data_IF_414032778067
#
_entry.id   IF_414032778067
#
_cell.length_a   1.000
_cell.length_b   1.000
_cell.length_c   1.000
_cell.angle_alpha   90.00
_cell.angle_beta   90.00
_cell.angle_gamma   90.00
#
_symmetry.space_group_name_H-M   'P 1'
#
loop_
_entity.id
_entity.type
_entity.pdbx_description
1 polymer ?
#
# COMPACT_ATOMS: atom_id res chain seq x y z
N UNK A 1 50.06 -11.10 28.70
CA UNK A 1 50.08 -12.09 27.34
C UNK A 1 48.30 -11.79 27.44
N UNK A 2 47.73 -12.74 27.87
CA UNK A 2 46.23 -13.18 27.79
C UNK A 2 45.17 -12.01 27.95
N UNK A 3 45.41 -11.43 29.36
CA UNK A 3 44.94 -9.76 29.29
C UNK A 3 44.87 -9.00 28.29
N UNK A 4 45.80 -8.85 27.56
CA UNK A 4 45.95 -8.08 26.47
C UNK A 4 45.14 -8.28 25.39
N UNK A 5 45.25 -9.40 25.18
CA UNK A 5 44.43 -10.59 23.92
C UNK A 5 43.02 -10.11 24.31
N UNK A 6 42.24 -10.30 25.73
CA UNK A 6 41.13 -10.29 26.05
C UNK A 6 40.29 -8.61 25.72
N UNK A 7 41.70 -7.54 26.29
CA UNK A 7 41.28 -6.13 25.99
C UNK A 7 40.97 -6.24 24.25
N UNK A 8 42.04 -6.58 22.98
CA UNK A 8 42.07 -6.56 21.63
C UNK A 8 40.47 -7.33 21.57
N UNK A 9 40.26 -8.13 21.87
CA UNK A 9 39.47 -8.91 21.21
C UNK A 9 38.05 -8.44 22.16
N UNK A 10 37.56 -7.58 22.87
CA UNK A 10 36.59 -6.58 23.83
C UNK A 10 36.25 -5.39 22.82
N UNK A 11 37.82 -5.01 22.31
CA UNK A 11 37.86 -4.06 21.38
C UNK A 11 37.51 -4.46 19.75
N UNK A 12 38.05 -5.16 19.27
CA UNK A 12 37.60 -5.39 18.12
C UNK A 12 35.67 -6.35 18.30
N UNK A 13 35.28 -6.60 19.54
CA UNK A 13 33.87 -6.85 19.14
C UNK A 13 32.70 -5.72 19.09
N UNK A 14 33.47 -4.48 19.57
CA UNK A 14 32.53 -3.54 19.44
C UNK A 14 32.49 -2.90 18.32
N UNK A 15 33.68 -3.21 17.50
CA UNK A 15 33.85 -2.62 16.16
C UNK A 15 33.18 -3.72 14.98
N UNK A 16 33.01 -4.87 14.98
CA UNK A 16 32.87 -5.61 13.64
C UNK A 16 31.67 -6.09 13.89
N UNK A 17 31.14 -6.71 15.22
CA UNK A 17 29.43 -6.81 15.23
C UNK A 17 29.98 -9.02 15.43
N UNK A 18 28.76 -9.24 15.63
CA UNK A 18 28.66 -10.83 16.20
C UNK A 18 29.30 -11.82 15.94
N UNK A 19 29.45 -11.97 14.17
CA UNK A 19 29.74 -13.04 13.48
C UNK A 19 30.88 -13.42 13.71
N UNK A 20 32.09 -12.83 14.73
CA UNK A 20 32.86 -13.45 14.15
C UNK A 20 33.59 -14.12 15.66
N UNK A 21 32.71 -14.09 16.85
CA UNK A 21 33.06 -14.29 18.39
C UNK A 21 33.68 -15.43 18.19
N UNK A 22 32.67 -16.53 17.44
CA UNK A 22 33.56 -17.90 17.16
C UNK A 22 34.89 -18.40 16.90
N UNK A 23 35.58 -17.22 15.71
CA UNK A 23 36.70 -17.20 14.91
C UNK A 23 37.56 -17.33 16.99
N UNK A 24 36.93 -15.96 17.35
CA UNK A 24 38.09 -15.21 18.38
C UNK A 24 38.23 -16.28 19.64
N UNK A 25 37.17 -17.64 20.04
CA UNK A 25 36.84 -18.15 20.90
C UNK A 25 37.82 -18.78 20.72
N UNK A 26 37.97 -19.86 19.26
CA UNK A 26 38.57 -20.44 18.92
C UNK A 26 39.93 -20.49 18.98
N UNK A 27 40.61 -19.38 18.55
CA UNK A 27 41.36 -18.66 18.48
C UNK A 27 42.26 -18.54 20.43
N UNK A 28 41.66 -18.31 21.70
CA UNK A 28 41.90 -17.76 22.42
C UNK A 28 42.04 -18.95 22.96
N UNK A 29 41.18 -20.37 22.71
CA UNK A 29 41.71 -21.83 23.17
C UNK A 29 42.85 -22.42 23.00
N UNK A 30 43.08 -22.19 21.21
CA UNK A 30 44.25 -22.21 21.15
C UNK A 30 45.56 -21.92 21.53
N UNK A 31 45.20 -20.55 21.48
CA UNK A 31 46.50 -19.79 22.57
C UNK A 31 46.91 -19.82 24.09
N UNK A 32 45.65 -20.81 24.44
CA UNK A 32 45.47 -21.10 25.71
C UNK A 32 46.19 -22.87 25.67
N UNK A 33 45.85 -23.16 25.13
CA UNK A 33 46.40 -24.42 24.82
C UNK A 33 48.25 -24.67 24.72
N UNK A 34 48.83 -23.51 23.92
CA UNK A 34 49.99 -23.54 24.04
C UNK A 34 50.79 -22.91 25.13
N UNK A 35 50.02 -21.96 26.27
CA UNK A 35 50.89 -21.52 27.10
C UNK A 35 50.71 -22.98 28.57
N UNK A 36 49.68 -23.74 27.94
CA UNK A 36 49.67 -24.91 28.41
C UNK A 36 50.82 -26.31 28.40
N UNK A 37 51.32 -26.28 27.17
CA UNK A 37 52.35 -26.68 27.20
C UNK A 37 53.70 -26.24 26.84
N UNK A 38 53.60 -24.78 27.35
CA UNK A 38 55.34 -24.43 27.50
C UNK A 38 55.41 -24.45 29.42
N UNK A 39 54.44 -24.33 29.73
CA UNK A 39 54.17 -24.13 31.31
C UNK A 39 54.94 -25.81 31.67
N UNK A 40 54.12 -26.76 31.11
CA UNK A 40 54.18 -28.19 31.29
C UNK A 40 56.21 -29.02 31.06
N UNK A 41 56.39 -27.67 29.97
CA UNK A 41 57.74 -27.85 28.99
C UNK A 41 58.81 -27.59 30.15
N UNK A 42 59.01 -26.41 30.62
CA UNK A 42 59.12 -25.42 31.61
C UNK A 42 59.30 -25.71 33.27
N UNK A 43 58.03 -26.90 33.58
CA UNK A 43 57.80 -26.80 35.19
C UNK A 43 57.23 -25.68 35.65
N UNK A 44 57.13 -24.70 35.32
CA UNK A 44 56.49 -23.34 36.05
C UNK A 44 55.12 -23.35 37.29
N UNK A 45 53.99 -24.25 36.67
CA UNK A 45 52.59 -24.44 36.88
C UNK A 45 51.76 -25.95 36.79
N UNK A 46 51.45 -26.32 37.84
CA UNK A 46 50.67 -27.84 37.23
C UNK A 46 49.89 -27.22 36.48
N UNK A 47 49.59 -27.76 35.03
CA UNK A 47 48.93 -27.48 34.33
C UNK A 47 47.03 -27.70 34.26
N UNK A 48 46.80 -27.00 34.05
CA UNK A 48 44.91 -26.93 34.55
C UNK A 48 44.10 -26.55 35.67
N UNK A 49 44.81 -26.02 36.76
CA UNK A 49 44.23 -25.53 37.79
C UNK A 49 43.45 -24.35 37.53
N UNK A 50 43.95 -23.42 36.90
CA UNK A 50 43.65 -21.98 36.79
C UNK A 50 43.30 -21.81 35.62
N UNK A 51 43.49 -22.39 33.91
CA UNK A 51 42.83 -22.37 32.84
C UNK A 51 41.56 -22.79 32.32
N UNK A 52 41.39 -24.11 32.88
CA UNK A 52 40.15 -24.99 33.02
C UNK A 52 38.97 -24.16 33.16
N UNK A 53 39.16 -23.98 34.66
CA UNK A 53 37.90 -22.85 35.27
C UNK A 53 37.50 -21.50 34.58
N UNK A 54 38.34 -20.60 34.37
CA UNK A 54 38.74 -19.51 33.38
C UNK A 54 37.81 -19.64 31.57
N UNK A 55 38.23 -20.47 31.53
CA UNK A 55 37.71 -21.08 30.17
C UNK A 55 35.92 -21.11 29.99
N UNK A 56 35.80 -21.96 31.19
CA UNK A 56 34.60 -22.58 31.45
C UNK A 56 33.37 -21.25 31.61
N UNK A 57 34.22 -20.07 32.66
CA UNK A 57 33.26 -19.03 33.01
C UNK A 57 33.10 -18.01 31.54
N UNK A 58 34.23 -18.18 31.05
CA UNK A 58 33.81 -17.11 29.73
C UNK A 58 33.14 -17.70 28.52
N UNK A 59 33.07 -19.39 28.58
CA UNK A 59 32.03 -19.81 28.02
C UNK A 59 30.73 -19.78 28.11
N UNK A 60 30.46 -19.65 29.46
CA UNK A 60 28.94 -19.34 30.19
C UNK A 60 28.50 -17.99 29.45
N UNK A 61 29.77 -17.22 30.04
CA UNK A 61 28.84 -15.33 29.82
C UNK A 61 29.10 -15.51 28.05
N UNK A 62 29.73 -16.16 27.31
CA UNK A 62 29.40 -15.88 25.67
C UNK A 62 27.90 -16.65 25.76
N UNK A 63 27.67 -18.03 26.04
CA UNK A 63 26.16 -18.45 26.33
C UNK A 63 25.01 -17.54 26.30
N UNK A 64 25.59 -16.96 27.16
CA UNK A 64 24.44 -15.83 28.23
C UNK A 64 24.25 -14.49 27.18
N UNK A 65 25.28 -14.03 26.37
CA UNK A 65 25.28 -12.72 25.54
C UNK A 65 24.62 -13.62 24.60
N UNK A 66 24.61 -14.53 23.44
CA UNK A 66 24.15 -15.14 22.60
C UNK A 66 22.24 -15.29 23.17
N UNK A 67 22.40 -15.81 24.03
CA UNK A 67 20.50 -16.13 24.76
C UNK A 67 20.52 -14.90 24.95
N UNK A 68 21.05 -13.65 25.37
CA UNK A 68 20.07 -12.44 25.66
C UNK A 68 19.97 -12.10 23.85
N UNK A 69 20.73 -11.87 22.89
CA UNK A 69 20.59 -11.58 21.58
C UNK A 69 19.70 -12.29 21.20
N UNK A 70 19.58 -13.63 20.97
CA UNK A 70 18.40 -14.54 20.65
C UNK A 70 16.90 -14.11 21.18
N UNK A 71 16.97 -13.67 22.57
CA UNK A 71 15.79 -12.89 22.87
C UNK A 71 15.56 -12.05 22.42
N UNK A 72 16.02 -10.91 22.22
CA UNK A 72 16.39 -9.50 21.65
C UNK A 72 15.92 -9.30 20.15
N UNK A 73 16.62 -10.45 19.18
CA UNK A 73 15.91 -10.23 18.20
C UNK A 73 14.34 -11.07 17.65
N UNK A 74 14.04 -12.02 18.76
CA UNK A 74 12.68 -12.61 18.73
C UNK A 74 11.13 -11.12 19.17
N UNK A 75 11.93 -10.42 20.21
CA UNK A 75 11.06 -9.29 20.49
C UNK A 75 11.08 -8.54 19.46
N UNK A 76 12.15 -8.03 18.49
CA UNK A 76 12.14 -7.35 17.87
C UNK A 76 11.16 -7.79 16.47
N UNK A 77 11.31 -8.79 16.24
CA UNK A 77 10.14 -9.38 15.19
C UNK A 77 8.83 -9.48 15.83
N UNK A 78 8.68 -10.05 16.64
CA UNK A 78 7.53 -9.85 17.37
C UNK A 78 7.14 -8.51 17.12
N UNK A 79 7.30 -7.57 18.10
CA UNK A 79 7.32 -5.75 17.55
C UNK A 79 7.19 -5.53 16.32
N UNK A 80 7.47 -5.88 15.70
CA UNK A 80 7.45 -5.50 13.96
C UNK A 80 6.25 -6.03 13.46
N UNK A 81 6.00 -7.41 13.76
CA UNK A 81 4.71 -7.64 13.09
C UNK A 81 3.38 -7.36 14.02
N UNK A 82 3.38 -6.64 15.16
CA UNK A 82 2.49 -5.68 15.68
C UNK A 82 2.15 -4.85 14.94
N UNK A 83 2.97 -3.99 14.57
CA UNK A 83 3.28 -2.78 14.14
C UNK A 83 2.94 -3.00 12.93
N UNK A 84 2.98 -3.96 12.01
CA UNK A 84 2.25 -4.43 10.54
C UNK A 84 0.80 -4.60 10.55
N UNK A 85 0.45 -5.52 11.92
CA UNK A 85 -1.11 -5.58 11.76
C UNK A 85 -1.52 -4.00 12.28
N UNK A 86 -0.69 -3.55 13.47
CA UNK A 86 -1.80 -1.90 13.34
C UNK A 86 -1.58 -1.10 12.41
N UNK A 87 -0.89 -0.82 11.73
CA UNK A 87 -0.38 -0.53 10.05
C UNK A 87 -1.55 -0.75 9.01
N UNK A 88 -1.87 -2.28 9.23
CA UNK A 88 -3.28 -2.80 8.22
C UNK A 88 -4.36 -2.49 9.13
N UNK A 89 -4.20 -2.21 9.97
CA UNK A 89 -5.82 -1.94 11.37
C UNK A 89 -5.70 -0.43 10.49
N UNK A 90 -4.88 0.32 10.51
CA UNK A 90 -4.93 1.55 10.07
C UNK A 90 -5.37 1.96 9.25
N UNK A 91 -4.89 1.38 7.98
CA UNK A 91 -5.06 1.58 6.70
C UNK A 91 -6.29 0.86 6.19
N UNK A 92 -7.13 -0.17 6.63
CA UNK A 92 -8.27 -0.77 6.78
C UNK A 92 -8.96 0.26 6.94
N UNK A 93 -9.06 1.18 8.38
CA UNK A 93 -9.96 2.07 8.98
C UNK A 93 -9.82 3.30 7.82
N UNK A 94 -8.68 4.01 7.63
CA UNK A 94 -8.62 5.22 6.77
C UNK A 94 -9.62 4.55 5.62
N UNK A 95 -9.31 3.29 4.92
CA UNK A 95 -10.02 2.88 3.58
C UNK A 95 -11.72 2.87 3.71
N UNK A 96 -11.96 2.67 5.13
CA UNK A 96 -13.79 3.01 5.13
C UNK A 96 -13.87 4.21 5.07
N UNK A 97 -12.76 5.01 5.92
CA UNK A 97 -13.04 6.28 5.91
C UNK A 97 -13.04 7.08 4.43
N UNK A 98 -12.48 6.51 3.46
CA UNK A 98 -12.78 7.19 2.14
C UNK A 98 -13.83 6.82 1.26
N UNK A 99 -14.29 5.54 1.72
CA UNK A 99 -15.52 5.48 1.51
C UNK A 99 -16.71 6.10 1.71
N UNK A 100 -16.91 7.49 1.25
CA UNK A 100 -17.72 8.59 1.58
C UNK A 100 -19.08 7.54 2.16
N UNK A 101 -19.06 7.92 3.22
CA UNK A 101 -20.43 7.33 4.65
C UNK A 101 -21.50 7.72 3.83
N UNK A 102 -21.59 9.04 3.21
CA UNK A 102 -22.93 9.16 2.23
C UNK A 102 -23.50 8.61 1.37
N UNK A 103 -22.40 7.69 0.54
CA UNK A 103 -22.28 6.91 -0.37
C UNK A 103 -22.92 5.18 0.01
N UNK A 104 -22.75 4.72 1.22
CA UNK A 104 -22.56 3.63 1.61
C UNK A 104 -24.68 3.96 2.27
N UNK A 105 -25.07 5.05 2.85
CA UNK A 105 -26.19 5.36 3.28
C UNK A 105 -27.19 5.58 2.39
N UNK A 106 -26.95 5.83 1.32
CA UNK A 106 -27.42 6.36 -0.29
C UNK A 106 -27.78 4.78 -1.21
N UNK A 107 -26.89 4.23 -0.88
CA UNK A 107 -27.15 2.74 -1.44
C UNK A 107 -27.98 1.69 -0.22
N UNK A 108 -27.72 1.85 0.36
CA UNK A 108 -29.02 1.55 1.79
C UNK A 108 -29.98 1.94 1.66
N UNK A 109 -30.52 3.01 1.44
CA UNK A 109 -31.59 3.63 1.57
C UNK A 109 -32.21 3.39 -0.03
N UNK A 110 -31.36 3.74 -0.87
CA UNK A 110 -32.17 2.95 -2.33
C UNK A 110 -32.41 1.36 -1.94
N UNK A 111 -31.31 0.38 -1.24
CA UNK A 111 -32.27 -1.12 -1.57
C UNK A 111 -33.37 -0.95 -0.55
N UNK A 112 -33.48 -0.33 0.55
CA UNK A 112 -34.68 -0.28 1.39
C UNK A 112 -35.48 0.48 0.82
N UNK A 113 -35.77 1.22 0.05
CA UNK A 113 -37.07 1.19 -1.35
C UNK A 113 -36.98 0.42 -1.83
N UNK A 114 -36.16 -0.47 -2.77
CA UNK A 114 -36.49 -1.58 -3.44
C UNK A 114 -37.17 -2.66 -3.28
N UNK A 115 -36.56 -2.99 -1.86
CA UNK A 115 -37.36 -3.92 -1.01
C UNK A 115 -38.66 -3.99 -1.18
N UNK A 116 -39.40 -2.91 -1.03
CA UNK A 116 -40.92 -2.73 -1.23
C UNK A 116 -41.68 -2.98 -2.46
N UNK A 117 -41.20 -2.44 -3.29
CA UNK A 117 -41.08 -2.57 -5.27
C UNK A 117 -41.09 -3.56 -5.68
N UNK A 118 -39.53 -4.08 -6.12
CA UNK A 118 -39.24 -4.98 -6.79
C UNK A 118 -38.09 -5.50 -6.03
N UNK A 119 -38.70 -6.98 -5.25
CA UNK A 119 -37.21 -7.69 -4.64
C UNK A 119 -36.07 -8.24 -5.39
N UNK A 120 -36.44 -8.67 -6.68
CA UNK A 120 -35.13 -8.94 -7.53
C UNK A 120 -34.33 -7.99 -7.32
N UNK A 121 -34.35 -6.46 -7.92
CA UNK A 121 -33.57 -5.32 -7.92
C UNK A 121 -32.84 -5.23 -6.64
N UNK A 122 -33.54 -5.52 -5.86
CA UNK A 122 -33.08 -5.09 -3.91
C UNK A 122 -31.91 -5.87 -4.18
N UNK A 123 -31.83 -7.37 -4.16
CA UNK A 123 -30.93 -8.44 -3.95
C UNK A 123 -29.98 -8.58 -4.94
N UNK A 124 -30.11 -8.20 -6.42
CA UNK A 124 -28.97 -8.05 -7.36
C UNK A 124 -28.39 -6.40 -6.76
N UNK A 125 -28.81 -5.51 -6.32
CA UNK A 125 -28.45 -4.31 -5.42
C UNK A 125 -27.35 -4.55 -4.63
N UNK A 126 -27.54 -5.53 -3.37
CA UNK A 126 -26.76 -6.17 -2.54
C UNK A 126 -25.60 -6.82 -3.09
N UNK A 127 -25.86 -7.80 -3.92
CA UNK A 127 -24.82 -8.50 -4.27
C UNK A 127 -23.76 -7.79 -4.83
N UNK A 128 -24.22 -6.21 -5.98
CA UNK A 128 -23.57 -5.78 -6.36
C UNK A 128 -22.88 -4.84 -5.48
N UNK A 129 -23.67 -4.13 -4.34
CA UNK A 129 -23.02 -3.28 -3.28
C UNK A 129 -21.67 -4.30 -2.38
N UNK A 130 -21.82 -5.73 -1.97
CA UNK A 130 -21.36 -6.26 -1.31
C UNK A 130 -20.10 -6.56 -1.99
N UNK A 131 -19.98 -6.87 -3.49
CA UNK A 131 -18.66 -6.86 -4.21
C UNK A 131 -17.89 -5.95 -3.99
N UNK A 132 -18.19 -4.45 -4.33
CA UNK A 132 -18.09 -2.94 -4.73
C UNK A 132 -17.31 -2.69 -3.38
N UNK A 133 -18.08 -3.38 -2.26
CA UNK A 133 -17.48 -2.93 -0.84
C UNK A 133 -16.01 -4.03 -0.53
N UNK A 134 -16.13 -5.09 -0.86
CA UNK A 134 -15.05 -6.09 -0.96
C UNK A 134 -13.80 -5.68 -1.51
N UNK A 135 -13.76 -5.52 -3.13
CA UNK A 135 -13.09 -5.25 -3.84
C UNK A 135 -11.87 -3.71 -3.50
N UNK A 136 -13.03 -2.53 -2.81
CA UNK A 136 -12.38 -1.31 -2.19
C UNK A 136 -11.54 -1.97 -0.68
N UNK A 137 -11.68 -2.78 -0.10
CA UNK A 137 -11.12 -3.29 0.88
C UNK A 137 -9.86 -3.47 0.76
N UNK A 138 -9.78 -4.57 -0.66
CA UNK A 138 -8.62 -5.02 -1.12
C UNK A 138 -7.67 -4.23 -2.06
N UNK A 139 -8.25 -3.33 -2.71
CA UNK A 139 -7.28 -2.19 -3.26
C UNK A 139 -6.34 -0.93 -2.19
N UNK A 140 -7.41 -1.07 -1.30
CA UNK A 140 -6.81 -0.02 -0.15
C UNK A 140 -5.96 -0.41 0.36
N UNK A 141 -5.92 -1.64 0.59
CA UNK A 141 -4.43 -2.62 1.14
C UNK A 141 -3.49 -2.85 0.68
N UNK A 142 -3.25 -2.35 -0.75
CA UNK A 142 -2.27 -2.32 -1.83
C UNK A 142 -1.88 -1.25 -2.08
N UNK A 143 -0.68 -0.72 -1.47
CA UNK A 143 -0.44 0.96 -2.69
C UNK A 143 0.48 0.59 -3.58
N UNK A 144 0.65 -0.21 -4.13
CA UNK A 144 0.72 -0.98 -5.66
C UNK A 144 0.25 -0.39 -6.75
N UNK A 145 0.59 -0.09 -7.98
CA UNK A 145 -0.06 -0.07 -9.00
C UNK A 145 -0.61 -1.30 -9.40
N UNK A 146 -1.83 -1.21 -10.19
CA UNK A 146 -2.48 -2.31 -10.18
C UNK A 146 -3.08 -2.08 -12.04
N UNK A 147 -3.42 -3.50 -12.48
CA UNK A 147 -4.08 -3.70 -13.96
C UNK A 147 -5.08 -2.55 -14.07
N UNK A 148 -4.99 -1.76 -15.18
CA UNK A 148 -5.99 -1.25 -15.74
C UNK A 148 -7.52 -2.06 -15.53
N UNK A 149 -7.30 -3.10 -16.44
CA UNK A 149 -8.41 -4.15 -16.00
C UNK A 149 -8.91 -4.38 -14.87
N UNK A 150 -8.51 -4.41 -13.87
CA UNK A 150 -9.06 -4.19 -12.22
C UNK A 150 -9.71 -2.89 -11.91
N UNK A 151 -9.38 -1.92 -12.68
CA UNK A 151 -9.62 -0.18 -11.64
C UNK A 151 -10.86 -0.42 -12.79
N UNK A 152 -10.95 -0.72 -14.18
CA UNK A 152 -12.03 -0.58 -14.77
C UNK A 152 -13.42 -1.59 -14.30
N UNK A 153 -13.15 -2.99 -13.99
CA UNK A 153 -13.98 -3.57 -13.27
C UNK A 153 -14.34 -3.52 -11.92
N UNK A 154 -13.42 -2.45 -11.43
CA UNK A 154 -14.01 -2.18 -10.15
C UNK A 154 -14.89 -0.21 -10.22
N UNK A 155 -15.02 0.62 -11.63
CA UNK A 155 -15.22 1.59 -11.68
C UNK A 155 -16.90 0.87 -12.16
N UNK A 156 -16.71 -0.40 -12.96
CA UNK A 156 -18.04 -0.94 -13.41
C UNK A 156 -19.21 -0.85 -12.28
N UNK A 157 -18.90 -1.79 -11.01
CA UNK A 157 -19.98 -2.04 -10.24
C UNK A 157 -20.00 -1.25 -9.17
N UNK A 158 -19.50 0.21 -9.43
CA UNK A 158 -19.98 1.65 -8.92
C UNK A 158 -20.77 2.21 -9.87
N UNK A 159 -20.47 2.26 -10.97
CA UNK A 159 -21.56 2.70 -12.00
C UNK A 159 -22.99 2.04 -11.60
N UNK A 160 -22.74 0.73 -11.84
CA UNK A 160 -24.24 -0.03 -12.04
C UNK A 160 -24.88 0.34 -10.79
N UNK A 161 -24.23 0.32 -9.36
CA UNK A 161 -24.97 0.77 -8.01
C UNK A 161 -25.31 2.33 -8.45
N UNK A 162 -24.98 3.36 -9.25
CA UNK A 162 -25.48 4.50 -9.19
C UNK A 162 -26.40 4.68 -10.53
N UNK A 163 -26.71 3.70 -11.81
CA UNK A 163 -27.77 3.51 -12.27
C UNK A 163 -28.27 2.86 -11.52
N UNK A 164 -28.51 2.11 -11.04
CA UNK A 164 -29.38 1.04 -9.96
C UNK A 164 -30.60 2.38 -9.55
N UNK A 165 -29.77 3.50 -8.62
CA UNK A 165 -29.92 4.24 -7.58
C UNK A 165 -30.75 5.55 -8.30
N UNK A 166 -30.25 5.66 -9.57
CA UNK A 166 -30.73 6.75 -10.61
C UNK A 166 -31.72 6.46 -10.96
N UNK A 167 -32.85 5.36 -11.50
CA UNK A 167 -33.49 5.28 -12.25
C UNK A 167 -32.96 4.67 -13.97
N UNK A 168 -31.50 4.61 -14.01
CA UNK A 168 -30.77 4.52 -15.86
C UNK A 168 -30.51 6.02 -16.29
N UNK A 169 -31.03 7.09 -15.21
CA UNK A 169 -30.75 8.25 -15.62
C UNK A 169 -29.24 8.78 -15.97
N UNK A 170 -28.23 7.97 -15.77
CA UNK A 170 -26.43 8.43 -16.11
C UNK A 170 -26.34 6.80 -16.94
N UNK A 171 -26.39 7.20 -18.43
CA UNK A 171 -25.51 6.18 -19.22
C UNK A 171 -24.26 6.33 -18.93
N UNK A 172 -23.82 5.75 -19.14
CA UNK A 172 -22.55 5.18 -19.35
C UNK A 172 -21.33 3.94 -20.65
N UNK A 173 -20.83 4.94 -21.32
CA UNK A 173 -19.83 4.06 -22.39
C UNK A 173 -18.63 4.12 -22.21
N UNK A 174 -17.83 3.42 -22.26
CA UNK A 174 -16.24 3.14 -22.68
C UNK A 174 -15.71 2.44 -23.75
N UNK A 175 -14.66 2.87 -24.50
CA UNK A 175 -13.82 2.34 -25.67
C UNK A 175 -13.10 2.37 -25.23
N UNK A 176 -12.57 1.01 -24.87
CA UNK A 176 -11.11 0.66 -24.40
C UNK A 176 -10.24 -0.06 -25.31
N UNK A 177 -8.87 0.57 -26.12
CA UNK A 177 -8.36 0.71 -27.04
C UNK A 177 -7.39 -0.51 -26.42
N UNK A 178 -6.37 -0.28 -25.38
CA UNK A 178 -5.63 -0.81 -24.75
C UNK A 178 -5.84 -0.74 -22.98
N UNK A 179 -5.59 -2.10 -22.40
CA UNK A 179 -6.02 -2.51 -21.14
C UNK A 179 -4.66 -3.15 -20.17
N UNK A 180 -3.59 -3.49 -21.28
CA UNK A 180 -2.72 -3.88 -20.59
C UNK A 180 -1.65 -2.89 -19.95
N UNK A 181 -2.07 -2.40 -18.98
CA UNK A 181 -1.27 -1.39 -18.51
C UNK A 181 -1.33 -1.35 -17.21
N UNK A 182 -0.77 -0.75 -16.19
CA UNK A 182 -0.31 -0.08 -14.88
C UNK A 182 -0.80 0.99 -14.57
N UNK A 183 -1.80 1.17 -13.52
CA UNK A 183 -2.43 2.32 -13.01
C UNK A 183 -2.27 2.37 -11.52
N UNK A 184 -2.28 3.85 -10.78
CA UNK A 184 -2.52 3.78 -9.48
C UNK A 184 -4.29 3.52 -8.70
N UNK A 185 -4.44 2.58 -8.13
CA UNK A 185 -5.79 2.30 -7.98
C UNK A 185 -6.69 3.10 -7.56
N UNK A 186 -7.72 3.43 -7.64
CA UNK A 186 -8.76 4.82 -7.65
C UNK A 186 -8.77 6.46 -7.52
N UNK A 187 -8.02 5.95 -9.21
CA UNK A 187 -7.97 7.16 -9.99
C UNK A 187 -9.17 7.82 -10.79
N UNK A 188 -9.89 6.75 -11.40
CA UNK A 188 -11.08 6.87 -12.20
C UNK A 188 -12.37 7.01 -11.22
N UNK A 189 -12.41 6.06 -9.75
CA UNK A 189 -13.87 6.24 -9.57
C UNK A 189 -14.20 7.78 -9.17
N UNK A 190 -12.89 8.63 -8.47
CA UNK A 190 -13.00 10.07 -8.34
C UNK A 190 -13.72 11.37 -9.32
N UNK A 191 -13.27 10.76 -10.42
CA UNK A 191 -13.63 11.60 -11.21
C UNK A 191 -15.13 11.22 -11.74
N UNK A 192 -15.20 10.30 -12.17
CA UNK A 192 -16.80 9.64 -12.74
C UNK A 192 -17.79 10.27 -11.51
N UNK A 193 -17.58 10.18 -10.11
CA UNK A 193 -17.69 10.67 -9.23
C UNK A 193 -18.51 12.14 -9.51
N UNK A 194 -17.52 12.92 -9.79
CA UNK A 194 -17.58 14.02 -9.49
C UNK A 194 -18.18 14.47 -10.88
N UNK A 195 -18.38 13.76 -11.76
CA UNK A 195 -19.04 13.91 -13.41
C UNK A 195 -20.73 13.49 -13.37
N UNK A 196 -20.94 12.58 -12.26
CA UNK A 196 -22.10 12.01 -11.48
C UNK A 196 -22.92 13.49 -11.04
N UNK A 197 -21.96 13.51 -9.80
CA UNK A 197 -22.51 14.57 -9.11
C UNK A 197 -22.77 16.02 -9.27
N UNK A 198 -22.04 16.36 -9.66
CA UNK A 198 -21.37 17.55 -10.06
C UNK A 198 -22.15 17.95 -11.75
N UNK A 199 -22.04 16.95 -12.65
CA UNK A 199 -22.51 17.57 -14.24
C UNK A 199 -24.07 16.68 -14.04
N UNK A 200 -24.01 15.51 -14.25
CA UNK A 200 -25.07 14.60 -14.58
C UNK A 200 -26.47 14.96 -13.81
N UNK A 201 -26.16 14.73 -12.46
CA UNK A 201 -27.49 15.05 -11.37
C UNK A 201 -28.19 15.90 -11.13
N UNK A 202 -27.20 17.48 -12.08
CA UNK A 202 -28.05 18.72 -11.82
C UNK A 202 -28.66 18.70 -12.98
N UNK A 203 -28.95 17.80 -13.97
CA UNK A 203 -29.69 17.40 -15.36
C UNK A 203 -30.88 17.20 -14.66
N UNK A 204 -32.25 17.39 -14.94
CA UNK A 204 -33.24 16.69 -14.57
C UNK A 204 -33.36 15.38 -15.55
N UNK A 205 -33.07 15.36 -16.99
CA UNK A 205 -33.12 13.97 -17.84
C UNK A 205 -31.98 13.15 -17.39
N UNK A 206 -30.89 13.91 -16.48
CA UNK A 206 -29.71 13.07 -16.71
C UNK A 206 -28.35 13.36 -18.04
N UNK A 207 -27.65 12.21 -18.37
CA UNK A 207 -26.74 12.44 -19.17
C UNK A 207 -25.85 11.16 -19.66
N UNK A 208 -25.29 11.52 -19.92
CA UNK A 208 -23.84 10.12 -20.63
C UNK A 208 -22.26 10.59 -19.98
N UNK A 209 -21.58 9.44 -19.64
CA UNK A 209 -20.25 9.15 -20.07
C UNK A 209 -20.11 8.64 -20.29
N UNK A 210 -18.59 9.11 -21.36
CA UNK A 210 -17.48 8.88 -22.21
C UNK A 210 -16.39 8.26 -21.39
N UNK A 211 -15.74 6.89 -21.24
CA UNK A 211 -14.48 6.95 -20.80
C UNK A 211 -13.87 6.14 -22.07
N UNK A 212 -12.64 6.59 -22.68
CA UNK A 212 -11.80 6.43 -23.43
C UNK A 212 -10.08 5.94 -22.65
N UNK A 213 -9.64 4.66 -23.26
CA UNK A 213 -8.35 4.71 -23.39
C UNK A 213 -7.70 4.25 -24.08
N UNK A 214 -6.62 5.02 -24.96
CA UNK A 214 -5.69 4.73 -26.07
C UNK A 214 -4.74 4.59 -26.04
N UNK A 215 -3.87 3.97 -26.76
CA UNK A 215 -1.90 4.02 -26.97
C UNK A 215 -1.60 4.83 -27.61
N UNK A 216 -1.07 6.26 -27.44
CA UNK A 216 -0.20 7.25 -28.45
C UNK A 216 1.10 6.89 -27.97
N UNK A 217 1.78 6.23 -28.87
CA UNK A 217 3.06 5.85 -28.97
C UNK A 217 3.75 5.47 -27.58
N UNK A 218 4.30 6.01 -26.84
CA UNK A 218 4.90 5.28 -25.47
C UNK A 218 4.13 6.30 -24.46
N UNK A 219 3.06 6.74 -24.59
CA UNK A 219 1.83 7.08 -23.44
C UNK A 219 0.57 6.62 -23.95
N UNK A 220 -0.12 6.01 -22.58
CA UNK A 220 -1.32 6.19 -22.38
C UNK A 220 -2.13 7.31 -22.31
N UNK A 221 -3.44 7.48 -23.14
CA UNK A 221 -4.41 8.49 -22.89
C UNK A 221 -5.48 8.05 -22.69
N UNK A 222 -6.22 8.55 -21.04
CA UNK A 222 -7.28 8.21 -20.71
C UNK A 222 -8.32 9.82 -21.08
N UNK A 223 -9.37 9.17 -21.11
CA UNK A 223 -10.38 10.35 -21.65
C UNK A 223 -11.77 9.98 -21.09
N UNK A 224 -11.91 11.36 -19.86
CA UNK A 224 -13.80 10.88 -19.65
C UNK A 224 -14.46 12.08 -20.11
N UNK A 225 -15.42 12.32 -20.67
CA UNK A 225 -15.69 13.32 -20.76
C UNK A 225 -17.40 12.84 -20.49
N UNK A 226 -18.50 13.65 -19.80
CA UNK A 226 -19.69 14.05 -19.33
C UNK A 226 -20.14 14.82 -20.55
N UNK A 227 -21.55 15.16 -20.16
CA UNK A 227 -22.65 16.23 -20.85
C UNK A 227 -23.22 16.81 -19.78
N UNK A 228 -22.72 17.14 -19.08
CA UNK A 228 -23.26 17.51 -17.47
C UNK A 228 -23.80 19.15 -18.21
N UNK A 229 -23.91 20.01 -16.80
CA UNK A 229 -23.92 21.51 -16.76
C UNK A 229 -22.80 22.32 -16.60
N UNK A 230 -21.44 21.30 -16.45
CA UNK A 230 -20.24 21.93 -16.71
C UNK A 230 -20.15 22.91 -15.87
N UNK A 231 -19.26 23.55 -16.14
CA UNK A 231 -18.84 25.05 -14.81
C UNK A 231 -17.79 25.98 -15.52
N UNK A 232 -17.32 26.99 -14.88
CA UNK A 232 -16.47 27.90 -14.91
C UNK A 232 -14.92 27.71 -14.95
N UNK A 233 -13.65 27.37 -15.80
CA UNK A 233 -12.69 26.92 -15.09
C UNK A 233 -11.49 27.94 -14.53
N UNK A 234 -12.04 29.02 -15.12
CA UNK A 234 -11.33 30.59 -14.61
C UNK A 234 -11.44 30.64 -13.21
N UNK A 235 -12.81 30.15 -12.46
CA UNK A 235 -12.91 30.47 -11.25
C UNK A 235 -11.91 29.42 -10.41
N UNK A 236 -11.33 29.86 -9.59
CA UNK A 236 -10.31 29.27 -8.25
C UNK A 236 -11.40 28.00 -8.01
N UNK A 237 -10.90 26.65 -8.40
CA UNK A 237 -11.73 25.15 -7.24
C UNK A 237 -11.54 25.67 -6.08
N UNK A 238 -13.27 25.75 -5.33
CA UNK A 238 -13.16 25.80 -4.04
C UNK A 238 -13.16 24.54 -3.65
N UNK A 239 -13.49 24.81 -2.07
CA UNK A 239 -13.10 23.74 -1.22
C UNK A 239 -13.65 21.97 -1.59
N UNK A 240 -14.15 22.05 -3.00
CA UNK A 240 -15.04 20.26 -3.52
C UNK A 240 -13.94 20.07 -4.00
N UNK A 241 -12.56 20.31 -4.37
CA UNK A 241 -11.71 19.97 -5.31
C UNK A 241 -10.60 19.08 -5.08
N UNK A 242 -10.50 18.93 -3.52
CA UNK A 242 -9.77 17.77 -2.77
C UNK A 242 -9.84 16.65 -3.22
N UNK A 243 -10.63 15.59 -3.98
CA UNK A 243 -11.08 14.68 -4.77
C UNK A 243 -9.92 14.81 -5.96
N UNK A 244 -10.16 15.53 -6.89
CA UNK A 244 -9.49 16.02 -8.35
C UNK A 244 -8.35 16.25 -7.75
N UNK A 245 -7.79 17.21 -6.86
CA UNK A 245 -5.94 17.34 -6.52
C UNK A 245 -5.40 15.99 -6.15
N UNK A 246 -6.17 15.14 -5.20
CA UNK A 246 -5.38 13.66 -4.48
C UNK A 246 -5.05 12.95 -6.20
N UNK A 247 -5.94 13.10 -6.86
CA UNK A 247 -5.89 12.45 -8.12
C UNK A 247 -4.82 12.74 -8.96
N UNK A 248 -4.69 14.15 -9.03
CA UNK A 248 -3.41 15.08 -9.73
C UNK A 248 -1.82 14.65 -8.88
N UNK A 249 -2.23 14.24 -7.94
CA UNK A 249 -1.00 14.35 -6.78
C UNK A 249 -1.11 13.07 -7.02
N UNK A 250 -2.02 12.03 -7.15
CA UNK A 250 -1.23 10.24 -6.99
C UNK A 250 -0.95 10.20 -8.58
N UNK A 251 -1.41 10.62 -9.29
CA UNK A 251 -0.93 10.58 -10.65
C UNK A 251 0.78 10.95 -11.30
N UNK A 252 0.70 12.35 -10.91
CA UNK A 252 2.04 12.57 -10.79
C UNK A 252 3.20 11.77 -9.68
N UNK A 253 2.81 11.32 -8.86
CA UNK A 253 4.12 10.97 -8.08
C UNK A 253 4.18 9.41 -8.41
N UNK A 254 3.46 8.69 -8.62
CA UNK A 254 3.14 7.52 -8.70
C UNK A 254 3.69 6.93 -10.36
N UNK A 255 3.07 7.42 -11.22
CA UNK A 255 3.70 7.43 -12.87
C UNK A 255 3.88 8.41 -14.20
N UNK A 256 4.37 9.51 -13.10
CA UNK A 256 4.84 10.48 -13.72
C UNK A 256 3.65 11.51 -14.68
N UNK A 257 2.35 11.04 -14.01
CA UNK A 257 1.15 11.69 -14.91
C UNK A 257 0.89 12.80 -14.74
N UNK A 258 0.41 13.53 -15.94
CA UNK A 258 -0.22 14.39 -16.28
C UNK A 258 -1.67 14.09 -16.32
N UNK A 259 -2.61 15.34 -15.61
CA UNK A 259 -4.28 15.58 -15.78
C UNK A 259 -4.42 16.73 -16.32
N UNK A 260 -5.19 17.00 -16.96
CA UNK A 260 -6.11 18.26 -18.16
C UNK A 260 -7.60 18.58 -17.55
N UNK A 261 -8.06 19.31 -17.09
CA UNK A 261 -9.60 19.43 -16.96
C UNK A 261 -10.15 20.94 -18.25
N UNK A 262 -10.82 20.41 -19.23
CA UNK A 262 -11.82 21.39 -19.54
C UNK A 262 -13.13 20.90 -19.48
N UNK A 263 -14.00 22.02 -19.62
CA UNK A 263 -15.40 23.02 -18.94
C UNK A 263 -15.94 23.69 -19.51
N UNK A 264 -17.06 23.63 -19.97
CA UNK A 264 -17.90 24.72 -20.46
C UNK A 264 -19.32 24.27 -20.06
N UNK A 265 -20.15 25.44 -19.69
CA UNK A 265 -21.12 25.70 -18.71
C UNK A 265 -22.27 25.35 -20.08
N UNK A 266 -23.48 24.17 -19.63
CA UNK A 266 -24.06 23.77 -20.55
C UNK A 266 -23.63 22.46 -21.59
N UNK A 267 -22.16 22.59 -21.60
CA UNK A 267 -21.26 21.53 -22.04
C UNK A 267 -21.28 20.27 -21.59
N UNK A 268 -20.85 20.27 -20.47
CA UNK A 268 -20.22 19.22 -20.08
C UNK A 268 -18.54 19.07 -19.74
N UNK A 269 -18.38 18.26 -19.26
CA UNK A 269 -16.44 18.15 -18.95
C UNK A 269 -15.90 17.14 -19.56
N UNK A 270 -14.67 17.46 -19.97
CA UNK A 270 -13.82 16.70 -20.63
C UNK A 270 -12.15 16.84 -19.61
N UNK A 271 -11.90 15.19 -18.85
CA UNK A 271 -10.76 15.19 -18.43
C UNK A 271 -9.42 14.12 -19.16
N UNK A 272 -8.65 14.84 -19.23
CA UNK A 272 -7.57 14.09 -20.20
C UNK A 272 -6.08 13.95 -19.62
N UNK A 273 -6.21 12.86 -19.28
CA UNK A 273 -4.91 11.88 -17.99
C UNK A 273 -4.08 11.25 -18.89
N UNK A 274 -2.81 11.86 -19.26
CA UNK A 274 -1.15 11.26 -20.19
C UNK A 274 -0.64 10.73 -19.11
N UNK A 275 0.14 9.59 -19.27
CA UNK A 275 1.35 8.82 -18.49
C UNK A 275 2.02 8.05 -19.63
N UNK A 276 3.14 7.80 -19.21
CA UNK A 276 3.78 6.66 -20.11
C UNK A 276 3.39 5.26 -19.74
N UNK A 277 3.71 4.60 -20.76
CA UNK A 277 2.83 2.97 -20.86
C UNK A 277 4.09 2.67 -19.77
N UNK A 278 3.75 1.55 -18.85
CA UNK A 278 3.59 0.78 -17.93
C UNK A 278 3.22 -0.13 -18.31
N UNK A 279 3.94 -1.67 -18.86
CA UNK A 279 3.60 -2.52 -19.03
C UNK A 279 3.24 -3.78 -17.95
N UNK A 280 1.97 -4.55 -17.80
CA UNK A 280 1.68 -5.36 -16.58
C UNK A 280 2.49 -6.78 -16.06
#
# INVERSE_FOLDING_TARGET
>A
MAIIFLIICCLTTTIYGTANYIHYFFLAFLLANEVELFNMIFGFVKPGIIIKPTFLVLFLVYLLVELKNLIENQQKIEDAKKLEEELRDSRSSLAMSQIRSHFIFNVLNAISGLCKYDANKADEMIICFSRYLRNNIDIINDDSLLPFSIEIKHLEDYIKLEQMRFNNKIAFNYKIEVSDFLIPPLILQPLIENSIKHGLLKKECGGNINLTASKEGKYIAITIKDDGVGFDTSKKFTNNSIGIENVRFRLKNSINGMMDIESIINKGTTIIIVFPYLEV
#
